data_IF_300048215821
#
_entry.id   IF_300048215821
#
_cell.length_a   1.000
_cell.length_b   1.000
_cell.length_c   1.000
_cell.angle_alpha   90.00
_cell.angle_beta   90.00
_cell.angle_gamma   90.00
#
_symmetry.space_group_name_H-M   'P 1'
#
loop_
_entity.id
_entity.type
_entity.pdbx_description
1 polymer ?
#
# COMPACT_ATOMS: atom_id res chain seq x y z
N UNK A 1 15.10 7.16 -21.30
CA UNK A 1 15.58 6.94 -19.78
C UNK A 1 14.92 7.13 -18.92
N UNK A 2 13.95 6.43 -17.99
CA UNK A 2 13.12 7.16 -17.08
C UNK A 2 13.93 6.62 -15.64
N UNK A 3 14.64 5.66 -15.47
CA UNK A 3 15.18 4.95 -14.43
C UNK A 3 16.66 5.80 -13.94
N UNK A 4 16.58 6.77 -13.91
CA UNK A 4 18.33 7.30 -13.39
C UNK A 4 17.78 6.73 -12.16
N UNK A 5 17.09 7.71 -10.98
CA UNK A 5 16.92 7.34 -9.36
C UNK A 5 15.64 6.86 -9.50
N UNK A 6 15.92 6.18 -8.69
CA UNK A 6 14.13 5.02 -8.72
C UNK A 6 14.20 5.32 -6.00
N UNK A 7 13.01 5.70 -6.54
CA UNK A 7 12.50 5.13 -4.86
C UNK A 7 11.67 4.12 -4.72
N UNK A 8 11.66 3.35 -3.51
CA UNK A 8 11.04 2.83 -3.24
C UNK A 8 9.82 2.67 -1.94
N UNK A 9 8.74 3.09 -1.71
CA UNK A 9 7.84 3.68 -0.53
C UNK A 9 7.10 2.48 -0.43
N UNK A 10 7.47 1.69 1.08
CA UNK A 10 6.64 0.58 1.32
C UNK A 10 5.36 0.78 2.51
N UNK A 11 3.74 0.78 2.26
CA UNK A 11 3.21 0.68 3.09
C UNK A 11 2.63 -0.35 3.51
N UNK A 12 1.71 -0.12 5.04
CA UNK A 12 1.26 -1.62 5.55
C UNK A 12 0.27 -2.27 4.47
N UNK A 13 -0.67 -1.21 4.65
CA UNK A 13 -1.99 -1.66 3.41
C UNK A 13 -2.36 -0.90 2.47
N UNK A 14 -3.08 -1.46 1.40
CA UNK A 14 -2.83 -1.00 0.00
C UNK A 14 -4.25 0.59 0.22
N UNK A 15 -4.92 0.71 1.16
CA UNK A 15 -5.46 2.38 1.10
C UNK A 15 -4.37 3.37 1.64
N UNK A 16 -3.09 2.85 2.20
CA UNK A 16 -2.30 3.79 2.93
C UNK A 16 -1.38 4.28 1.21
N UNK A 17 -1.85 3.25 0.03
CA UNK A 17 -0.86 4.11 -0.97
C UNK A 17 -1.58 5.51 -1.31
N UNK A 18 -3.08 4.99 -2.05
CA UNK A 18 -3.10 6.22 -2.19
C UNK A 18 -3.57 7.49 -1.14
N UNK A 19 -3.43 7.37 0.07
CA UNK A 19 -3.23 8.36 1.21
C UNK A 19 -2.02 8.95 0.42
N UNK A 20 -0.65 8.23 0.38
CA UNK A 20 0.86 8.22 0.06
C UNK A 20 0.69 9.10 -1.48
N UNK A 21 0.03 9.01 -2.37
CA UNK A 21 -0.41 9.37 -3.90
C UNK A 21 -0.59 10.99 -3.22
N UNK A 22 -1.60 10.61 -2.62
CA UNK A 22 -2.38 12.26 -2.76
C UNK A 22 -1.54 13.47 -1.86
N UNK A 23 -0.57 12.72 -0.44
CA UNK A 23 0.34 13.36 -0.31
C UNK A 23 1.28 14.10 -1.33
N UNK A 24 2.06 13.50 -1.85
CA UNK A 24 2.87 13.71 -3.49
C UNK A 24 2.14 14.44 -3.97
N UNK A 25 0.98 14.18 -4.37
CA UNK A 25 -0.04 15.47 -5.56
C UNK A 25 0.23 16.97 -4.71
N UNK A 26 0.28 17.09 -3.69
CA UNK A 26 0.15 18.22 -2.22
C UNK A 26 1.66 18.78 -2.39
N UNK A 27 2.83 18.11 -2.78
CA UNK A 27 4.15 18.51 -2.91
C UNK A 27 4.09 19.72 -3.89
N UNK A 28 5.15 21.01 -3.37
CA UNK A 28 5.24 21.45 -4.04
C UNK A 28 6.71 21.95 -4.62
N UNK A 29 7.92 20.56 -4.12
CA UNK A 29 9.39 20.96 -4.26
C UNK A 29 9.54 20.22 -5.69
N UNK A 30 8.64 19.33 -5.93
CA UNK A 30 9.04 18.29 -7.58
C UNK A 30 7.80 18.52 -8.60
N UNK A 31 7.45 18.10 -9.72
CA UNK A 31 6.50 18.12 -10.28
C UNK A 31 6.46 16.23 -10.62
N UNK A 32 4.83 16.42 -10.71
CA UNK A 32 4.38 14.70 -11.11
C UNK A 32 4.57 15.26 -12.60
N UNK A 33 5.36 14.29 -13.38
CA UNK A 33 5.55 13.61 -14.94
C UNK A 33 4.27 12.83 -15.34
N UNK A 34 4.06 11.96 -14.51
CA UNK A 34 3.30 10.52 -14.93
C UNK A 34 3.15 9.75 -13.36
N UNK A 35 1.82 9.26 -13.85
CA UNK A 35 0.79 8.07 -12.52
C UNK A 35 0.72 6.78 -13.63
N UNK A 36 0.71 5.85 -12.84
CA UNK A 36 0.58 4.26 -13.50
C UNK A 36 0.06 3.60 -12.16
N UNK A 37 -1.13 3.19 -12.20
CA UNK A 37 -1.73 2.45 -11.01
C UNK A 37 -1.63 0.79 -11.86
N UNK A 38 -0.63 -0.06 -11.31
CA UNK A 38 -0.88 -1.05 -11.48
C UNK A 38 -1.03 -2.24 -10.39
N UNK A 39 -1.99 -0.91 -9.50
CA UNK A 39 -2.93 -1.93 -8.21
C UNK A 39 -4.61 -2.12 -8.93
N UNK A 40 -4.99 -0.82 -9.69
CA UNK A 40 -6.12 -1.21 -10.02
C UNK A 40 -6.17 -2.25 -11.80
N UNK A 41 -5.00 -1.53 -11.98
CA UNK A 41 -4.95 -2.09 -13.20
C UNK A 41 -3.91 -3.17 -13.43
N UNK A 42 -4.11 -4.37 -13.13
CA UNK A 42 -2.82 -5.57 -12.67
C UNK A 42 -2.18 -6.28 -13.98
N UNK A 43 -0.87 -6.16 -13.95
CA UNK A 43 -0.54 -6.66 -15.37
C UNK A 43 -1.03 -8.05 -15.49
N UNK A 44 -0.86 -8.93 -16.64
CA UNK A 44 -1.11 -10.54 -16.81
C UNK A 44 -0.68 -11.44 -15.79
N UNK A 45 1.13 -11.11 -15.83
CA UNK A 45 1.39 -11.97 -14.84
C UNK A 45 1.43 -11.91 -13.30
N UNK A 46 0.72 -10.88 -12.93
CA UNK A 46 -0.02 -10.62 -11.06
C UNK A 46 0.55 -9.70 -10.87
N UNK A 47 1.54 -8.72 -11.31
CA UNK A 47 2.36 -7.67 -11.03
C UNK A 47 0.94 -6.51 -10.63
N UNK A 48 1.88 -6.14 -9.29
CA UNK A 48 0.82 -5.10 -8.50
C UNK A 48 1.80 -4.07 -7.68
N UNK A 49 1.99 -2.44 -8.42
CA UNK A 49 2.35 -1.61 -7.57
C UNK A 49 2.00 -0.01 -8.11
N UNK A 50 2.01 0.93 -7.53
CA UNK A 50 1.65 1.88 -7.62
C UNK A 50 2.80 2.67 -8.50
N UNK A 51 2.94 3.61 -9.44
CA UNK A 51 3.78 3.94 -10.07
C UNK A 51 4.13 5.67 -10.09
N UNK A 52 4.51 6.36 -9.83
CA UNK A 52 4.65 7.74 -9.96
C UNK A 52 6.19 8.20 -10.70
N UNK A 53 6.35 8.64 -11.72
CA UNK A 53 7.32 9.52 -12.44
C UNK A 53 7.35 11.16 -12.30
N UNK A 54 8.17 11.68 -11.32
CA UNK A 54 8.72 13.00 -10.57
C UNK A 54 9.39 13.45 -11.61
N UNK A 55 9.70 14.91 -11.87
CA UNK A 55 10.85 15.65 -12.16
C UNK A 55 11.22 16.48 -10.56
N UNK A 56 12.49 16.38 -10.51
CA UNK A 56 12.81 16.98 -9.52
C UNK A 56 14.10 17.59 -9.61
N UNK A 57 14.13 18.87 -8.96
CA UNK A 57 14.91 19.68 -9.23
C UNK A 57 16.54 19.53 -7.98
N UNK A 58 17.47 19.26 -8.72
CA UNK A 58 18.56 19.33 -7.36
C UNK A 58 19.00 19.93 -7.65
N UNK A 59 20.43 20.73 -6.50
CA UNK A 59 20.97 21.93 -6.14
C UNK A 59 22.23 21.25 -6.39
N UNK A 60 23.24 21.67 -7.29
CA UNK A 60 24.43 21.04 -7.77
C UNK A 60 25.50 22.13 -7.75
N UNK A 61 26.69 22.20 -7.61
CA UNK A 61 27.69 22.80 -8.15
C UNK A 61 27.70 23.93 -9.03
N UNK A 62 27.16 23.41 -10.39
CA UNK A 62 26.89 23.90 -11.48
C UNK A 62 25.85 24.85 -11.72
N UNK A 63 24.53 24.77 -10.94
CA UNK A 63 23.09 24.93 -10.49
C UNK A 63 22.43 23.94 -10.59
N UNK A 64 20.98 24.20 -10.82
CA UNK A 64 19.89 23.64 -10.58
C UNK A 64 19.67 22.73 -11.87
N UNK A 65 19.95 21.55 -11.40
CA UNK A 65 19.60 20.37 -12.47
C UNK A 65 18.30 19.89 -12.25
N UNK A 66 17.32 19.51 -13.13
CA UNK A 66 16.17 18.96 -13.25
C UNK A 66 16.50 17.09 -13.84
N UNK A 67 15.71 16.44 -12.60
CA UNK A 67 16.00 15.24 -12.61
C UNK A 67 14.65 14.07 -12.86
N UNK A 68 14.76 13.10 -13.47
CA UNK A 68 13.59 12.28 -13.19
C UNK A 68 13.64 10.96 -12.37
N UNK A 69 12.90 10.74 -11.35
CA UNK A 69 12.64 9.91 -10.20
C UNK A 69 11.76 8.73 -10.39
N UNK A 70 11.77 7.78 -10.55
CA UNK A 70 10.67 6.82 -10.49
C UNK A 70 10.38 6.21 -9.19
N UNK A 71 9.14 6.57 -8.01
CA UNK A 71 8.50 6.13 -6.82
C UNK A 71 7.63 5.07 -7.32
N UNK A 72 8.42 4.14 -6.96
CA UNK A 72 7.38 2.97 -6.66
C UNK A 72 6.61 2.63 -4.67
N UNK A 73 5.22 2.81 -5.63
CA UNK A 73 4.55 2.39 -3.68
C UNK A 73 4.11 1.22 -3.75
N UNK A 74 4.43 0.42 -2.78
CA UNK A 74 4.09 -0.99 -2.48
C UNK A 74 3.54 -1.39 -1.30
N UNK A 75 3.14 -2.32 -1.16
CA UNK A 75 2.44 -3.15 0.22
C UNK A 75 3.84 -3.88 0.70
N UNK A 76 4.30 -4.24 1.56
CA UNK A 76 5.10 -5.54 2.16
C UNK A 76 5.31 -6.70 0.85
N UNK A 77 3.40 -7.23 0.70
CA UNK A 77 3.58 -8.57 0.14
C UNK A 77 3.94 -8.08 -1.85
N UNK A 78 3.45 -7.35 -2.25
CA UNK A 78 3.05 -6.74 -3.35
C UNK A 78 4.74 -6.71 -3.53
N UNK A 79 5.78 -6.06 -2.38
CA UNK A 79 7.42 -5.89 -2.89
C UNK A 79 7.80 -7.04 -2.79
N UNK A 80 7.38 -8.03 -1.93
CA UNK A 80 8.07 -9.36 -1.58
C UNK A 80 7.70 -10.50 -3.24
N UNK A 81 7.04 -10.11 -3.64
CA UNK A 81 6.37 -10.80 -4.95
C UNK A 81 6.86 -10.86 -6.23
N UNK A 82 7.09 -9.24 -6.00
CA UNK A 82 7.63 -8.01 -7.48
C UNK A 82 9.46 -8.22 -7.09
N UNK A 83 9.62 -8.90 -6.18
CA UNK A 83 11.20 -8.78 -5.95
C UNK A 83 11.51 -10.07 -6.56
N UNK A 84 11.08 -11.55 -5.88
CA UNK A 84 10.89 -12.77 -6.32
C UNK A 84 10.98 -12.73 -8.34
N UNK A 85 9.53 -12.02 -8.41
CA UNK A 85 9.50 -12.05 -9.70
C UNK A 85 10.70 -11.59 -10.52
N UNK A 86 10.92 -10.49 -10.21
CA UNK A 86 12.47 -9.76 -11.17
C UNK A 86 13.36 -10.48 -11.24
N UNK A 87 13.77 -11.30 -9.94
CA UNK A 87 14.89 -11.85 -9.75
C UNK A 87 14.65 -13.37 -11.26
N UNK A 88 13.72 -13.97 -10.92
CA UNK A 88 13.26 -15.49 -11.90
C UNK A 88 13.51 -14.65 -13.27
N UNK A 89 12.54 -13.52 -13.36
CA UNK A 89 12.86 -12.45 -15.02
C UNK A 89 14.16 -12.25 -15.10
N UNK A 90 15.00 -11.90 -14.39
CA UNK A 90 16.26 -11.68 -14.76
C UNK A 90 17.18 -12.98 -15.33
N UNK A 91 17.35 -13.96 -14.30
CA UNK A 91 17.78 -15.32 -14.63
C UNK A 91 17.26 -16.16 -15.95
N UNK A 92 15.95 -15.71 -16.33
CA UNK A 92 15.60 -16.51 -17.44
C UNK A 92 15.40 -15.84 -18.37
N UNK A 93 16.36 -14.32 -18.83
CA UNK A 93 16.13 -13.20 -19.28
C UNK A 93 14.65 -13.15 -19.77
N UNK A 94 13.57 -13.38 -18.97
CA UNK A 94 12.33 -13.21 -19.65
C UNK A 94 11.03 -14.16 -20.28
N UNK A 95 12.01 -15.94 -20.40
CA UNK A 95 11.52 -17.05 -20.49
C UNK A 95 11.59 -18.15 -19.74
N UNK A 96 10.41 -18.17 -18.90
CA UNK A 96 10.44 -19.00 -17.50
C UNK A 96 9.38 -20.19 -18.43
N UNK A 97 9.82 -21.49 -17.64
CA UNK A 97 9.02 -22.25 -17.95
C UNK A 97 7.43 -22.25 -17.71
N UNK A 98 6.46 -22.33 -18.37
CA UNK A 98 5.23 -22.49 -17.68
C UNK A 98 4.35 -22.99 -16.55
N UNK A 99 5.11 -23.71 -15.92
CA UNK A 99 5.15 -24.02 -14.54
C UNK A 99 5.76 -22.77 -13.58
N UNK A 100 6.69 -22.25 -13.62
CA UNK A 100 6.99 -21.05 -12.66
C UNK A 100 6.30 -19.61 -13.49
N UNK A 101 5.57 -19.64 -14.23
CA UNK A 101 4.95 -18.13 -14.60
C UNK A 101 3.19 -19.01 -13.89
N UNK A 102 3.02 -19.85 -13.73
CA UNK A 102 2.06 -20.70 -13.03
C UNK A 102 1.74 -20.34 -11.67
N UNK A 103 3.19 -20.77 -11.41
CA UNK A 103 3.25 -20.47 -9.43
C UNK A 103 3.27 -18.99 -9.38
N UNK A 104 4.46 -18.05 -9.92
CA UNK A 104 4.36 -16.93 -9.56
C UNK A 104 2.95 -16.44 -10.10
N UNK A 105 2.26 -16.50 -10.64
CA UNK A 105 0.88 -15.71 -10.74
C UNK A 105 -0.19 -16.29 -9.22
N UNK A 106 -0.17 -17.76 -8.98
CA UNK A 106 -1.07 -17.86 -7.85
C UNK A 106 -0.50 -17.21 -6.60
N UNK A 107 1.40 -17.10 -6.45
CA UNK A 107 1.88 -16.58 -5.75
C UNK A 107 1.06 -15.10 -5.43
N UNK A 108 0.93 -13.99 -6.78
CA UNK A 108 0.85 -12.97 -6.86
C UNK A 108 -0.80 -12.60 -6.47
N UNK A 109 -1.55 -13.67 -6.88
CA UNK A 109 -3.07 -13.61 -6.02
C UNK A 109 -3.15 -13.44 -4.47
N UNK A 110 -2.51 -14.55 -3.74
CA UNK A 110 -2.27 -15.35 -2.60
C UNK A 110 -2.29 -14.02 -2.06
N UNK A 111 -0.70 -13.55 -2.40
CA UNK A 111 -0.36 -12.17 -1.87
C UNK A 111 -1.26 -10.95 -1.57
N UNK A 112 -2.04 -10.73 -2.84
CA UNK A 112 -3.09 -10.23 -2.65
C UNK A 112 -4.29 -10.07 -2.06
N UNK A 113 -4.68 -11.47 -1.60
CA UNK A 113 -5.88 -12.20 -0.68
C UNK A 113 -5.18 -12.21 0.53
N UNK A 114 -3.89 -12.10 0.88
CA UNK A 114 -3.31 -11.36 2.36
C UNK A 114 -3.63 -10.28 2.09
N UNK A 115 -2.91 -9.53 1.32
CA UNK A 115 -3.32 -7.64 2.04
C UNK A 115 -4.69 -7.17 2.00
N UNK A 116 -5.80 -7.71 1.05
CA UNK A 116 -7.52 -7.19 1.25
C UNK A 116 -7.82 -8.11 2.87
N UNK A 117 -7.47 -9.20 3.24
CA UNK A 117 -7.95 -9.69 4.24
C UNK A 117 -6.88 -9.04 5.55
N UNK A 118 -5.94 -8.38 5.04
CA UNK A 118 -5.43 -7.79 6.39
C UNK A 118 -5.99 -6.44 6.72
N UNK A 119 -6.54 -5.56 5.43
CA UNK A 119 -7.21 -4.37 5.13
C UNK A 119 -8.37 -4.51 6.01
N UNK A 120 -9.21 -5.31 5.85
CA UNK A 120 -10.64 -5.44 6.14
C UNK A 120 -10.32 -5.89 7.69
N UNK A 121 -9.30 -6.57 8.95
CA UNK A 121 -8.91 -6.78 9.59
C UNK A 121 -8.97 -5.10 10.52
N UNK A 122 -8.00 -4.75 9.68
CA UNK A 122 -7.92 -2.89 9.52
C UNK A 122 -9.30 -2.56 10.29
N UNK A 123 -10.01 -2.31 9.56
CA UNK A 123 -11.45 -1.38 9.08
C UNK A 123 -12.31 -1.62 10.32
N UNK A 124 -12.04 -3.14 10.60
CA UNK A 124 -12.81 -3.65 11.99
C UNK A 124 -12.44 -3.15 13.75
N UNK A 125 -10.40 -3.24 13.35
CA UNK A 125 -10.45 -2.80 14.53
C UNK A 125 -10.79 -1.04 14.57
N UNK A 126 -10.27 0.10 13.69
CA UNK A 126 -10.75 0.87 13.82
C UNK A 126 -12.20 1.79 14.25
N UNK A 127 -12.96 0.90 13.39
CA UNK A 127 -14.13 0.77 13.98
C UNK A 127 -14.74 0.50 15.50
N UNK A 128 -14.23 -0.77 15.87
CA UNK A 128 -14.24 -0.54 17.45
C UNK A 128 -13.64 -0.05 17.97
N UNK A 129 -12.73 0.80 17.81
CA UNK A 129 -11.60 1.43 18.73
C UNK A 129 -12.37 3.14 18.49
N UNK A 130 -13.39 3.47 17.72
CA UNK A 130 -14.10 4.81 17.74
C UNK A 130 -15.20 4.77 18.76
N UNK A 131 -15.91 3.01 18.80
CA UNK A 131 -17.15 2.95 19.35
C UNK A 131 -16.57 2.90 20.58
N UNK A 132 -16.08 2.23 21.15
CA UNK A 132 -15.23 1.81 22.29
C UNK A 132 -14.46 3.45 23.24
N UNK A 133 -14.25 4.48 21.91
CA UNK A 133 -13.92 5.82 22.28
C UNK A 133 -15.20 6.68 22.82
N UNK A 134 -15.94 6.29 22.21
CA UNK A 134 -17.89 7.05 21.85
C UNK A 134 -18.90 6.32 23.36
N UNK A 135 -18.47 5.34 23.57
CA UNK A 135 -18.77 4.94 25.09
C UNK A 135 -17.92 4.79 26.12
N UNK A 136 -16.99 5.62 26.21
CA UNK A 136 -16.23 6.15 27.53
C UNK A 136 -16.51 6.99 28.13
N UNK A 137 -17.77 7.96 27.51
CA UNK A 137 -18.56 9.25 27.83
C UNK A 137 -20.22 9.12 28.60
N UNK A 138 -20.24 7.07 28.74
CA UNK A 138 -21.62 7.28 29.51
C UNK A 138 -20.69 7.10 30.68
N UNK A 139 -21.38 7.52 31.62
CA UNK A 139 -21.14 7.73 33.36
C UNK A 139 -21.59 6.85 33.59
N UNK A 140 -20.44 5.93 34.79
CA UNK A 140 -21.00 4.54 35.16
C UNK A 140 -21.44 5.11 36.76
N UNK A 141 -22.82 5.27 36.54
CA UNK A 141 -23.90 5.54 37.58
C UNK A 141 -24.83 4.74 37.60
N UNK A 142 -25.63 3.22 37.67
CA UNK A 142 -26.50 3.42 38.57
C UNK A 142 -26.20 1.96 39.54
N UNK A 143 -25.92 2.55 40.30
CA UNK A 143 -25.96 1.23 41.74
C UNK A 143 -27.23 0.67 41.70
N UNK A 144 -27.74 -0.50 40.96
CA UNK A 144 -28.92 -1.29 41.08
C UNK A 144 -29.34 -1.97 42.65
N UNK A 145 -29.94 -0.88 43.61
CA UNK A 145 -29.74 -1.33 44.87
C UNK A 145 -30.99 -2.41 44.94
N UNK A 146 -30.59 -3.66 45.93
CA UNK A 146 -31.15 -4.70 45.83
C UNK A 146 -32.62 -4.93 46.25
N UNK A 147 -33.82 -3.76 46.46
CA UNK A 147 -35.01 -3.60 46.90
C UNK A 147 -36.13 -3.75 45.94
N UNK A 148 -36.47 -3.54 44.27
CA UNK A 148 -37.40 -3.81 43.30
C UNK A 148 -37.44 -5.24 42.95
N UNK A 149 -37.57 -6.24 43.80
CA UNK A 149 -38.21 -7.64 43.41
C UNK A 149 -39.67 -7.36 43.80
N UNK A 150 -40.77 -7.34 43.10
CA UNK A 150 -41.84 -7.39 43.03
C UNK A 150 -42.46 -8.97 43.85
N UNK A 151 -43.15 -9.21 45.00
CA UNK A 151 -43.38 -10.57 45.27
C UNK A 151 -44.54 -10.41 44.64
N UNK A 152 -44.87 -11.95 43.92
CA UNK A 152 -45.60 -12.89 43.86
C UNK A 152 -45.47 -13.50 42.57
#
# INVERSE_FOLDING_TARGET
MQDIAGLRMMCQFVDDIETVVHLLRQRKDFRIVEERDYIANKKPSGYRSYHVVIEYPVETISGEEKILVEIQIRTLAMNFWATIEHSVNYKYQGEFPEAINTRLKRAAEAAFQLDEEMSQIREEIQEAQVYFSKNKDVPKNKTLNHHDLPKK
#
